data_IF_972092833965
#
_entry.id   IF_972092833965
#
_cell.length_a   1.000
_cell.length_b   1.000
_cell.length_c   1.000
_cell.angle_alpha   90.00
_cell.angle_beta   90.00
_cell.angle_gamma   90.00
#
_symmetry.space_group_name_H-M   'P 1'
#
loop_
_entity.id
_entity.type
_entity.pdbx_description
1 polymer ?
#
# COMPACT_ATOMS: atom_id res chain seq x y z
N UNK A 1 0.57 -10.37 2.25
CA UNK A 1 1.23 -10.89 3.38
C UNK A 1 2.06 -9.80 3.90
N UNK A 2 2.54 -9.62 5.41
CA UNK A 2 3.31 -8.03 6.09
C UNK A 2 4.88 -8.76 5.88
N UNK A 3 5.50 -7.36 6.09
CA UNK A 3 6.91 -7.09 5.95
C UNK A 3 7.49 -6.21 6.48
N UNK A 4 8.44 -6.18 6.96
CA UNK A 4 9.09 -5.14 7.55
C UNK A 4 9.37 -4.13 6.70
N UNK A 5 9.98 -2.77 6.80
CA UNK A 5 11.34 -2.04 6.07
C UNK A 5 12.13 -2.60 6.38
N UNK A 6 12.79 -3.74 7.35
CA UNK A 6 14.19 -4.26 7.19
C UNK A 6 14.49 -5.18 6.01
N UNK A 7 13.40 -5.70 6.07
CA UNK A 7 13.27 -7.15 5.44
C UNK A 7 13.10 -6.57 3.76
N UNK A 8 12.47 -5.88 3.69
CA UNK A 8 12.35 -5.46 2.00
C UNK A 8 13.36 -4.16 2.11
N UNK A 9 14.65 -3.64 2.19
CA UNK A 9 15.78 -3.28 2.27
C UNK A 9 16.57 -4.46 2.34
N UNK A 10 16.63 -5.56 2.43
CA UNK A 10 17.94 -7.05 2.24
C UNK A 10 17.19 -7.35 0.80
N UNK A 11 16.35 -7.01 0.25
CA UNK A 11 16.57 -6.91 -1.32
C UNK A 11 16.55 -5.92 -2.05
N UNK A 12 18.07 -5.75 -2.56
CA UNK A 12 18.26 -4.53 -3.03
C UNK A 12 17.79 -4.29 -4.37
N UNK A 13 17.66 -5.53 -5.13
CA UNK A 13 17.44 -5.93 -6.76
C UNK A 13 15.91 -5.97 -7.02
N UNK A 14 14.54 -5.77 -5.72
CA UNK A 14 13.50 -5.80 -5.95
C UNK A 14 12.89 -4.55 -6.31
N UNK A 15 12.25 -4.76 -7.46
CA UNK A 15 11.55 -3.53 -7.63
C UNK A 15 10.14 -3.70 -7.17
N UNK A 16 9.35 -2.31 -6.82
CA UNK A 16 8.21 -2.64 -6.69
C UNK A 16 7.11 -1.40 -7.93
N UNK A 17 7.14 -3.17 -8.37
CA UNK A 17 5.52 -2.81 -9.73
C UNK A 17 4.26 -1.18 -9.34
N UNK A 18 4.00 -1.51 -7.74
CA UNK A 18 3.35 -0.78 -7.37
C UNK A 18 3.09 -0.14 -5.94
N UNK A 19 3.12 0.79 -5.70
CA UNK A 19 2.98 1.72 -4.36
C UNK A 19 2.11 2.87 -3.83
N UNK A 20 0.79 1.84 -3.12
CA UNK A 20 -0.45 2.87 -3.38
C UNK A 20 -0.04 3.04 -1.41
N UNK A 21 -0.28 4.15 -1.43
CA UNK A 21 -0.94 5.01 -0.32
C UNK A 21 -1.93 5.18 0.09
N UNK A 22 -2.63 4.40 0.87
CA UNK A 22 -4.00 4.23 1.48
C UNK A 22 -3.83 4.95 2.44
N UNK A 23 -4.93 6.37 2.22
CA UNK A 23 -5.49 7.89 2.80
C UNK A 23 -6.42 6.32 4.45
N UNK A 24 -6.25 7.50 5.72
CA UNK A 24 -7.08 6.57 6.62
C UNK A 24 -7.57 7.13 7.30
N UNK A 25 -8.65 6.97 8.29
CA UNK A 25 -9.34 8.11 9.13
C UNK A 25 -8.12 8.55 10.12
N UNK A 26 -7.75 9.90 10.46
CA UNK A 26 -7.33 11.08 11.27
C UNK A 26 -6.02 11.39 10.54
N UNK A 27 -6.04 11.50 9.02
CA UNK A 27 -5.22 11.71 8.55
C UNK A 27 -3.95 10.99 8.08
N UNK A 28 -4.24 9.84 8.42
CA UNK A 28 -3.11 8.77 8.55
C UNK A 28 -2.77 8.29 6.99
N UNK A 29 -1.84 7.45 6.67
CA UNK A 29 -1.33 6.76 5.54
C UNK A 29 -0.64 5.28 5.48
N UNK A 30 -1.14 4.12 5.21
CA UNK A 30 -0.76 3.47 4.91
C UNK A 30 -0.04 2.79 3.69
N UNK A 31 1.00 2.16 3.61
CA UNK A 31 1.66 1.87 2.46
C UNK A 31 1.49 0.63 2.40
N UNK A 32 0.93 0.26 0.78
CA UNK A 32 0.85 -1.03 0.59
C UNK A 32 1.42 -0.87 -0.73
N UNK A 33 2.23 -2.29 -1.11
CA UNK A 33 3.18 -2.47 -2.12
C UNK A 33 2.81 -4.05 -2.95
N UNK A 34 3.15 -3.46 -3.97
CA UNK A 34 3.44 -4.86 -5.13
C UNK A 34 4.87 -4.84 -5.56
N UNK A 35 5.29 -6.42 -5.41
CA UNK A 35 6.57 -7.29 -6.13
C UNK A 35 5.84 -8.36 -6.74
N UNK A 36 5.83 -8.51 -8.14
CA UNK A 36 5.21 -9.16 -8.69
C UNK A 36 4.14 -9.98 -8.68
N UNK A 37 3.26 -9.19 -8.62
CA UNK A 37 2.25 -9.04 -8.56
C UNK A 37 1.49 -9.45 -6.81
N UNK A 38 2.07 -9.67 -6.46
CA UNK A 38 1.99 -10.19 -5.10
C UNK A 38 2.19 -8.86 -3.85
N UNK A 39 0.65 -8.65 -3.02
CA UNK A 39 0.30 -7.13 -2.30
C UNK A 39 1.41 -7.86 -0.60
N UNK A 40 1.51 -6.81 -0.35
CA UNK A 40 2.71 -6.46 0.42
C UNK A 40 2.14 -5.37 1.52
N UNK A 41 2.01 -5.29 3.08
CA UNK A 41 1.39 -3.68 3.66
C UNK A 41 3.05 -3.75 4.40
N UNK A 42 3.42 -2.64 4.44
CA UNK A 42 4.59 -2.32 5.49
C UNK A 42 4.29 -2.21 6.88
N UNK A 43 4.82 -3.04 7.59
CA UNK A 43 4.46 -3.52 9.30
C UNK A 43 5.57 -2.67 10.20
N UNK A 44 5.55 -2.20 11.42
CA UNK A 44 6.47 -1.75 11.96
C UNK A 44 7.22 -3.14 12.79
N UNK A 45 8.03 -2.66 14.11
CA UNK A 45 8.60 -3.90 14.15
C UNK A 45 7.75 -4.83 15.29
N UNK A 46 6.75 -3.96 15.50
CA UNK A 46 5.45 -4.70 16.44
C UNK A 46 4.56 -5.57 15.24
N UNK A 47 4.93 -5.56 14.31
CA UNK A 47 3.75 -6.58 13.18
C UNK A 47 2.30 -5.50 12.89
N UNK A 48 2.45 -4.53 13.53
CA UNK A 48 1.63 -3.71 13.43
C UNK A 48 1.43 -2.87 11.65
N UNK A 49 0.42 -2.29 11.06
CA UNK A 49 1.06 -1.40 10.16
C UNK A 49 1.63 0.00 10.03
N UNK A 50 2.39 0.17 9.69
CA UNK A 50 2.86 1.66 9.45
C UNK A 50 2.40 2.32 9.36
N UNK A 51 2.29 3.51 10.43
CA UNK A 51 1.22 4.87 9.98
C UNK A 51 2.28 5.55 9.29
N UNK A 52 1.93 6.60 8.43
CA UNK A 52 2.29 7.92 7.88
C UNK A 52 1.32 8.67 8.46
N UNK A 53 2.11 9.70 8.97
CA UNK A 53 1.34 11.72 9.15
C UNK A 53 1.23 11.87 7.33
N UNK A 54 1.45 11.62 6.67
CA UNK A 54 1.43 12.37 5.19
C UNK A 54 2.01 11.50 4.30
N UNK A 55 1.17 11.55 2.34
CA UNK A 55 1.95 11.26 1.45
C UNK A 55 3.69 11.38 1.20
N UNK A 56 3.54 12.27 1.70
CA UNK A 56 5.23 12.89 1.38
C UNK A 56 6.02 11.80 2.49
N UNK A 57 5.89 11.56 3.46
CA UNK A 57 6.67 11.14 4.95
C UNK A 57 6.77 9.54 4.43
N UNK A 58 5.13 9.02 4.06
CA UNK A 58 5.28 7.93 2.59
C UNK A 58 6.68 7.67 1.79
N UNK A 59 6.49 8.73 0.64
CA UNK A 59 7.70 8.45 -0.55
C UNK A 59 8.54 8.51 -0.17
N UNK A 60 9.09 9.58 0.77
CA UNK A 60 10.47 9.70 1.38
C UNK A 60 10.82 8.20 1.98
N UNK A 61 10.36 7.59 2.78
CA UNK A 61 10.49 5.82 3.47
C UNK A 61 10.82 5.05 2.03
N UNK A 62 9.92 5.24 0.73
CA UNK A 62 10.17 4.95 -0.28
C UNK A 62 11.18 4.96 -0.91
N UNK A 63 11.86 5.88 -1.06
CA UNK A 63 13.05 6.51 -1.60
C UNK A 63 14.43 6.28 -2.22
N UNK A 64 14.35 5.12 -1.38
CA UNK A 64 15.49 3.63 -1.59
C UNK A 64 15.52 2.75 -2.40
N UNK A 65 14.10 2.76 -2.63
CA UNK A 65 13.65 1.14 -3.92
C UNK A 65 13.32 1.74 -5.50
N UNK A 66 13.47 0.76 -5.88
CA UNK A 66 13.06 1.47 -7.50
C UNK A 66 11.44 0.66 -7.56
N UNK A 67 11.11 2.03 -7.09
CA UNK A 67 9.41 1.92 -7.63
C UNK A 67 8.31 2.50 -9.23
N UNK A 68 8.14 1.54 -10.05
CA UNK A 68 7.35 1.94 -11.04
C UNK A 68 6.31 2.69 -10.99
N UNK A 69 5.45 2.76 -10.18
CA UNK A 69 4.28 3.06 -10.16
C UNK A 69 3.86 3.79 -8.24
N UNK A 70 3.55 5.08 -8.13
CA UNK A 70 2.85 5.26 -7.33
C UNK A 70 1.32 6.51 -7.27
N UNK A 71 0.45 5.81 -6.62
CA UNK A 71 -0.67 6.20 -6.59
C UNK A 71 -1.25 6.53 -5.08
N UNK A 72 -1.68 7.67 -4.62
CA UNK A 72 -2.66 7.87 -3.68
C UNK A 72 -3.78 7.52 -3.30
N UNK A 73 -4.36 6.65 -2.55
CA UNK A 73 -6.00 6.45 -2.38
C UNK A 73 -6.43 6.76 -1.42
N UNK A 74 -7.40 7.72 -1.84
CA UNK A 74 -8.12 8.57 -1.13
C UNK A 74 -8.90 7.99 0.10
N UNK A 75 -9.02 8.38 1.73
CA UNK A 75 -9.96 7.67 2.39
C UNK A 75 -11.05 7.21 1.39
N UNK A 76 -11.87 5.99 1.35
CA UNK A 76 -13.04 5.71 0.26
C UNK A 76 -13.85 5.71 1.62
N UNK A 77 -15.06 6.64 1.52
CA UNK A 77 -16.48 6.43 2.06
C UNK A 77 -17.04 6.24 0.61
N UNK A 78 -17.44 4.91 0.73
CA UNK A 78 -18.60 4.52 0.19
C UNK A 78 -18.30 4.67 -1.50
N UNK A 79 -18.69 2.85 -1.95
CA UNK A 79 -18.81 2.39 -3.75
C UNK A 79 -20.64 2.72 -3.29
N UNK A 80 -20.97 3.59 -2.62
CA UNK A 80 -22.56 4.06 -3.13
C UNK A 80 -22.89 4.85 -3.96
N UNK A 81 -22.51 5.29 -5.08
CA UNK A 81 -22.95 6.17 -6.13
C UNK A 81 -23.40 5.03 -7.88
N UNK A 82 -24.83 4.73 -8.06
CA UNK A 82 -25.15 4.31 -8.91
C UNK A 82 -24.70 5.14 -9.95
N UNK A 83 -23.72 4.07 -11.14
CA UNK A 83 -23.92 4.85 -12.71
C UNK A 83 -22.75 4.20 -13.63
N UNK A 84 -22.05 3.10 -13.15
CA UNK A 84 -20.93 2.49 -14.05
C UNK A 84 -20.36 1.11 -14.16
N UNK A 85 -20.84 0.91 -15.42
CA UNK A 85 -21.00 -0.88 -15.72
C UNK A 85 -19.63 -1.53 -15.13
N UNK A 86 -20.57 -2.81 -14.22
CA UNK A 86 -19.79 -3.39 -13.73
C UNK A 86 -18.27 -3.79 -14.54
N UNK A 87 -17.30 -3.88 -13.89
CA UNK A 87 -16.36 -4.41 -14.04
C UNK A 87 -16.20 -4.96 -12.94
N UNK A 88 -16.03 -6.63 -13.57
CA UNK A 88 -15.49 -7.93 -12.69
C UNK A 88 -14.49 -7.33 -11.83
N UNK A 89 -15.37 -6.82 -10.45
CA UNK A 89 -14.65 -6.31 -9.58
C UNK A 89 -14.07 -8.30 -8.68
N UNK A 90 -13.49 -8.86 -8.68
CA UNK A 90 -13.01 -10.18 -8.09
C UNK A 90 -12.66 -9.86 -6.72
N UNK A 91 -13.79 -9.46 -5.59
CA UNK A 91 -13.63 -9.70 -4.16
C UNK A 91 -12.21 -10.52 -3.80
N UNK A 92 -10.78 -9.54 -3.23
CA UNK A 92 -9.97 -10.28 -2.72
C UNK A 92 -10.51 -10.66 -0.93
N UNK A 93 -10.82 -11.82 -1.27
CA UNK A 93 -11.00 -12.40 0.74
C UNK A 93 -9.54 -12.97 0.81
N UNK A 94 -9.66 -12.19 1.96
CA UNK A 94 -8.62 -12.35 3.25
C UNK A 94 -9.02 -13.64 3.79
N UNK A 95 -8.62 -14.98 3.49
CA UNK A 95 -8.94 -15.89 4.89
C UNK A 95 -8.18 -15.30 5.88
N UNK A 96 -8.72 -15.84 7.36
CA UNK A 96 -8.68 -15.63 8.56
C UNK A 96 -8.10 -16.80 8.68
#
# INVERSE_FOLDING_TARGET
MNITMTEARLRPETTIDLLELVSMEGCHYMARYYINDEPYILVGKDQHPFWFNGAREARDAFRGFQVKETVIIPPTGTDEMIGMSSYDMTEMRVRL
#
